data_IF_464426040885
#
_entry.id   IF_464426040885
#
_cell.length_a   1.000
_cell.length_b   1.000
_cell.length_c   1.000
_cell.angle_alpha   90.00
_cell.angle_beta   90.00
_cell.angle_gamma   90.00
#
_symmetry.space_group_name_H-M   'P 1'
#
loop_
_entity.id
_entity.type
_entity.pdbx_description
1 polymer ?
#
# COMPACT_ATOMS: atom_id res chain seq x y z
N UNK A 1 -16.83 -1.14 -14.87
CA UNK A 1 -15.82 -0.45 -14.00
C UNK A 1 -14.52 -0.99 -14.26
N UNK A 2 -13.14 -0.45 -14.01
CA UNK A 2 -12.42 -0.71 -14.23
C UNK A 2 -12.10 -0.14 -13.06
N UNK A 3 -11.22 -1.85 -12.19
CA UNK A 3 -11.45 -2.01 -11.09
C UNK A 3 -9.76 -1.46 -10.44
N UNK A 4 -9.48 -0.35 -9.56
CA UNK A 4 -8.02 0.46 -9.36
C UNK A 4 -7.88 -0.51 -8.69
N UNK A 5 -6.68 -1.35 -8.99
CA UNK A 5 -6.11 -2.50 -7.60
C UNK A 5 -4.87 -1.69 -7.64
N UNK A 6 -4.42 -1.69 -6.28
CA UNK A 6 -2.80 -1.74 -5.95
C UNK A 6 -2.17 -3.05 -5.87
N UNK A 7 -1.02 -3.77 -5.65
CA UNK A 7 -0.61 -4.78 -6.06
C UNK A 7 -0.16 -5.48 -4.71
N UNK A 8 -0.52 -5.14 -3.39
CA UNK A 8 -1.12 -5.77 -2.20
C UNK A 8 -1.80 -4.73 -1.40
N UNK A 9 -2.65 -4.96 -0.21
CA UNK A 9 -3.24 -5.06 0.48
C UNK A 9 -3.01 -5.51 1.69
N UNK A 10 -2.77 -4.81 3.12
CA UNK A 10 -2.96 -5.60 4.50
C UNK A 10 -4.03 -4.76 5.16
N UNK A 11 -4.73 -4.96 5.53
CA UNK A 11 -6.18 -4.39 6.13
C UNK A 11 -6.46 -3.09 5.26
N UNK A 12 -6.78 -1.92 5.51
CA UNK A 12 -7.04 -0.67 5.11
C UNK A 12 -5.88 -0.11 4.03
N UNK A 13 -4.24 -0.77 4.32
CA UNK A 13 -3.16 -0.16 4.00
C UNK A 13 -3.02 -0.83 2.34
N UNK A 14 -2.62 -0.29 1.34
CA UNK A 14 -2.45 -0.11 0.26
C UNK A 14 -1.24 -0.45 -0.18
N UNK A 15 -0.19 -0.93 -0.73
CA UNK A 15 1.01 -0.93 -1.18
C UNK A 15 1.20 -0.83 -2.80
N UNK A 16 1.99 -0.16 -3.28
CA UNK A 16 2.17 0.15 -4.98
C UNK A 16 3.46 -0.15 -4.93
N UNK A 17 3.87 -1.17 -6.11
CA UNK A 17 5.50 -0.62 -6.97
C UNK A 17 4.98 0.16 -7.81
N UNK A 18 5.89 1.40 -8.18
CA UNK A 18 5.91 1.91 -9.21
C UNK A 18 7.36 1.82 -9.94
N UNK A 19 7.46 0.54 -10.46
CA UNK A 19 8.39 0.24 -11.40
C UNK A 19 9.33 1.08 -12.87
N UNK A 20 8.09 1.79 -12.94
CA UNK A 20 7.99 2.62 -14.43
C UNK A 20 8.28 4.06 -14.44
N UNK A 21 8.54 4.50 -12.74
CA UNK A 21 8.33 5.76 -12.53
C UNK A 21 9.21 6.60 -13.30
N UNK A 22 9.15 7.77 -14.01
CA UNK A 22 10.17 8.64 -14.86
C UNK A 22 10.42 7.88 -16.19
N UNK A 23 10.31 6.73 -16.71
CA UNK A 23 10.80 6.27 -18.11
C UNK A 23 9.42 5.91 -18.65
N UNK A 24 8.18 5.96 -18.65
CA UNK A 24 7.18 5.78 -19.58
C UNK A 24 5.76 7.15 -19.47
N UNK A 25 6.21 8.32 -20.25
CA UNK A 25 4.72 9.21 -20.17
C UNK A 25 3.45 8.78 -19.66
N UNK A 26 2.62 7.97 -20.64
CA UNK A 26 1.67 7.28 -19.83
C UNK A 26 1.69 6.74 -18.48
N UNK A 27 2.43 6.36 -18.73
CA UNK A 27 2.36 5.09 -16.92
C UNK A 27 2.63 6.00 -15.69
N UNK A 28 3.54 7.62 -16.33
CA UNK A 28 3.60 8.56 -15.20
C UNK A 28 1.96 9.05 -15.11
N UNK A 29 1.51 9.62 -15.99
CA UNK A 29 0.13 10.29 -15.99
C UNK A 29 -0.63 9.20 -14.88
N UNK A 30 -1.10 7.85 -15.10
CA UNK A 30 -1.73 7.15 -14.81
C UNK A 30 -1.48 7.04 -12.84
N UNK A 31 -0.38 6.93 -12.88
CA UNK A 31 0.30 7.09 -11.69
C UNK A 31 -0.15 8.20 -10.97
N UNK A 32 -0.12 9.36 -11.50
CA UNK A 32 -0.65 10.86 -10.85
C UNK A 32 -2.20 10.42 -10.85
N UNK A 33 -2.81 9.88 -11.73
CA UNK A 33 -4.71 9.56 -11.50
C UNK A 33 -4.63 8.77 -10.32
N UNK A 34 -3.93 7.97 -10.11
CA UNK A 34 -4.11 7.11 -8.98
C UNK A 34 -3.98 8.02 -7.37
N UNK A 35 -2.73 8.49 -7.41
CA UNK A 35 -2.07 9.43 -6.90
C UNK A 35 -3.26 10.03 -6.06
N UNK A 36 -3.72 11.16 -7.27
CA UNK A 36 -4.99 11.87 -7.12
C UNK A 36 -5.99 11.19 -6.16
N UNK A 37 -6.67 10.10 -6.73
CA UNK A 37 -7.49 9.33 -5.77
C UNK A 37 -7.31 9.21 -4.77
N UNK A 38 -5.86 8.05 -4.31
CA UNK A 38 -5.38 7.93 -3.08
C UNK A 38 -5.74 9.38 -2.21
N UNK A 39 -5.37 10.17 -2.30
CA UNK A 39 -5.53 11.49 -1.78
C UNK A 39 -7.08 12.04 -1.44
N UNK A 40 -7.42 12.01 -2.95
CA UNK A 40 -9.20 12.38 -2.76
C UNK A 40 -10.42 11.58 -1.67
N UNK A 41 -9.54 10.48 -1.57
CA UNK A 41 -10.35 9.23 -0.44
C UNK A 41 -9.74 8.66 0.50
N UNK A 42 -8.34 9.54 0.71
CA UNK A 42 -7.63 9.57 2.15
C UNK A 42 -7.25 7.72 2.34
N UNK A 43 -6.98 7.43 1.10
CA UNK A 43 -6.13 5.79 1.00
C UNK A 43 -5.11 6.00 1.88
N UNK A 44 -4.45 5.07 2.42
CA UNK A 44 -3.75 4.69 3.34
C UNK A 44 -2.63 3.96 1.90
N UNK A 45 -2.01 4.69 1.28
CA UNK A 45 -1.01 4.24 -0.02
C UNK A 45 0.55 4.09 0.77
N UNK A 46 1.60 3.12 0.87
CA UNK A 46 2.81 2.94 0.40
C UNK A 46 3.22 2.83 -1.13
N UNK A 47 4.08 3.94 -1.38
CA UNK A 47 4.75 3.49 -2.87
C UNK A 47 5.87 3.25 -2.66
N UNK A 48 6.28 1.95 -3.50
CA UNK A 48 7.90 1.64 -3.50
C UNK A 48 7.97 1.94 -5.12
N UNK A 49 9.63 2.16 -4.79
CA UNK A 49 10.38 2.39 -6.22
C UNK A 49 11.51 1.13 -6.42
N UNK A 50 11.94 1.18 -7.75
CA UNK A 50 13.02 0.32 -7.82
C UNK A 50 14.17 0.70 -7.28
N UNK A 51 14.45 1.87 -6.95
CA UNK A 51 15.67 2.43 -6.06
C UNK A 51 15.61 2.17 -4.52
N UNK A 52 13.96 1.90 -4.03
CA UNK A 52 13.92 1.22 -2.56
C UNK A 52 14.15 -0.06 -2.32
N UNK A 53 14.32 -0.77 -3.77
CA UNK A 53 14.42 -2.54 -3.18
C UNK A 53 15.97 -2.42 -3.11
N UNK A 54 16.81 -1.72 -3.11
CA UNK A 54 18.39 -2.11 -3.37
C UNK A 54 18.80 -0.87 -2.53
N UNK A 55 18.19 0.18 -1.35
CA UNK A 55 18.96 1.17 -0.54
C UNK A 55 18.76 0.04 0.89
N UNK A 56 19.84 0.10 1.67
CA UNK A 56 20.47 -0.62 2.64
C UNK A 56 18.92 -0.17 3.95
N UNK A 57 19.10 -1.17 4.76
CA UNK A 57 18.11 -1.20 6.06
C UNK A 57 16.97 -0.15 6.27
N UNK A 58 16.69 0.90 5.74
CA UNK A 58 16.11 2.17 5.83
C UNK A 58 14.28 1.46 5.57
N UNK A 59 14.50 1.57 4.40
CA UNK A 59 13.06 1.10 3.67
C UNK A 59 12.31 -0.23 4.25
N UNK A 60 13.35 -1.32 4.73
CA UNK A 60 12.67 -1.76 5.49
C UNK A 60 11.78 -1.57 7.15
N UNK A 61 12.45 -0.33 7.68
CA UNK A 61 12.11 -0.05 9.15
C UNK A 61 10.83 0.88 8.30
N UNK A 62 11.26 1.27 7.44
CA UNK A 62 9.44 2.08 6.80
C UNK A 62 8.59 1.42 6.62
N UNK A 63 8.70 0.25 5.78
CA UNK A 63 7.54 -0.88 5.37
C UNK A 63 7.11 -1.81 6.84
N UNK A 64 7.92 -1.88 7.64
CA UNK A 64 7.78 -2.28 8.83
C UNK A 64 6.52 -1.59 10.03
N UNK A 65 7.45 -0.21 9.96
CA UNK A 65 6.37 0.85 10.85
C UNK A 65 4.74 1.01 10.05
N UNK A 66 5.17 1.59 8.76
CA UNK A 66 3.59 1.58 8.09
C UNK A 66 2.86 -0.12 7.71
N UNK A 67 3.26 -1.29 8.50
CA UNK A 67 2.63 -2.41 8.47
C UNK A 67 2.07 -2.47 10.45
N UNK A 68 3.43 -2.62 11.27
CA UNK A 68 2.74 -3.31 12.37
C UNK A 68 1.53 -3.06 13.12
N UNK A 69 1.18 -1.64 12.93
CA UNK A 69 0.05 -1.34 13.80
C UNK A 69 -0.80 -2.01 13.25
N UNK A 70 -0.99 -2.68 12.19
CA UNK A 70 -2.18 -3.52 11.12
C UNK A 70 -2.21 -4.92 11.66
N UNK A 71 -0.85 -5.25 12.13
CA UNK A 71 -0.55 -6.70 12.70
C UNK A 71 -1.12 -7.09 14.12
N UNK A 72 -1.15 -5.67 14.89
CA UNK A 72 -1.10 -6.49 16.24
C UNK A 72 -2.16 -6.17 16.90
N UNK A 73 -3.54 -6.39 15.85
CA UNK A 73 -4.78 -6.66 16.67
C UNK A 73 -5.83 -6.71 15.12
N UNK A 74 -6.41 -8.14 14.72
CA UNK A 74 -7.51 -7.84 15.93
C UNK A 74 -7.79 -9.66 17.25
N UNK A 75 -8.32 -8.82 17.80
CA UNK A 75 -8.70 -10.24 18.76
C UNK A 75 -9.78 -11.36 18.41
N UNK A 76 -9.17 -12.45 17.50
CA UNK A 76 -10.03 -13.20 17.32
C UNK A 76 -11.49 -12.63 17.80
N UNK A 77 -12.88 -12.64 17.48
CA UNK A 77 -13.71 -12.05 18.10
C UNK A 77 -14.25 -13.74 18.24
N UNK A 78 -14.61 -13.46 20.09
CA UNK A 78 -14.51 -15.11 20.56
C UNK A 78 -16.12 -15.43 20.28
N UNK A 79 -15.86 -16.85 19.45
CA UNK A 79 -17.71 -16.86 18.93
C UNK A 79 -18.05 -17.17 20.66
N UNK A 80 -18.55 -16.72 21.23
CA UNK A 80 -19.56 -17.04 22.35
C UNK A 80 -20.50 -18.11 21.75
N UNK A 81 -20.39 -19.52 21.75
CA UNK A 81 -21.36 -20.41 21.36
C UNK A 81 -21.93 -20.44 22.62
N UNK A 82 -23.29 -19.20 22.68
CA UNK A 82 -24.49 -19.99 23.36
C UNK A 82 -25.39 -21.40 22.28
N UNK A 83 -25.18 -22.12 23.04
CA UNK A 83 -26.20 -22.83 23.20
C UNK A 83 -26.19 -24.37 23.07
#
# INVERSE_FOLDING_TARGET
MKQYSADFRIGDKLIEFFGLAGEHTRYDELREIKLNLVKKYKLPLLEIYPKDLYKDSHYQVMIEDFVKPTLTHPKKAARTNQI
#
